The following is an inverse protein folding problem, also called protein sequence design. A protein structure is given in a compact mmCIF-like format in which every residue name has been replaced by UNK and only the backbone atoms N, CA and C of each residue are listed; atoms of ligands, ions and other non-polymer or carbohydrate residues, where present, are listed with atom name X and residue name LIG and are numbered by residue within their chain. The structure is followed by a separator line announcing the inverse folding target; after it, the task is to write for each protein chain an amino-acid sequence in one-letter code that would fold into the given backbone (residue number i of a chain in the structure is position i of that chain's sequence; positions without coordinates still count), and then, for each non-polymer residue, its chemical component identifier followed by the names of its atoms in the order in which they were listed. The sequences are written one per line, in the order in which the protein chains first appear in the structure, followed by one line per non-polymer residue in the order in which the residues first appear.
data_IF_681471605190
#
_entry.id   IF_681471605190
#
_cell.length_a   1.000
_cell.length_b   1.000
_cell.length_c   1.000
_cell.angle_alpha   90.00
_cell.angle_beta   90.00
_cell.angle_gamma   90.00
#
_symmetry.space_group_name_H-M   'P 1'
#
loop_
_entity.id
_entity.type
_entity.pdbx_description
1 polymer ?
#
# COMPACT_ATOMS: atom_id res chain seq x y z
N UNK A 1 27.34 59.31 -24.98
CA UNK A 1 26.12 59.76 -23.85
C UNK A 1 24.87 59.05 -24.10
N UNK A 2 25.38 58.47 -25.35
CA UNK A 2 24.47 57.70 -26.15
C UNK A 2 24.33 56.13 -25.75
N UNK A 3 24.85 55.44 -25.71
CA UNK A 3 25.25 54.04 -25.09
C UNK A 3 24.61 53.37 -23.79
N UNK A 4 25.18 54.19 -22.67
CA UNK A 4 24.05 54.09 -21.29
C UNK A 4 22.22 54.28 -21.24
N UNK A 5 21.96 55.01 -22.13
CA UNK A 5 20.66 55.30 -21.98
C UNK A 5 19.76 53.50 -22.61
N UNK A 6 19.92 53.42 -23.68
CA UNK A 6 20.13 52.10 -24.72
C UNK A 6 20.21 50.44 -23.53
N UNK A 7 20.95 50.69 -22.66
CA UNK A 7 21.20 49.48 -21.22
C UNK A 7 19.69 49.54 -20.53
N UNK A 8 19.64 50.58 -20.12
CA UNK A 8 18.31 51.46 -19.15
C UNK A 8 16.89 50.87 -19.91
N UNK A 9 16.77 51.20 -21.38
CA UNK A 9 15.26 50.78 -21.36
C UNK A 9 15.49 49.19 -21.92
N UNK A 10 16.15 48.59 -22.33
CA UNK A 10 16.21 47.14 -22.35
C UNK A 10 16.09 46.53 -21.33
N UNK A 11 16.49 46.95 -19.94
CA UNK A 11 16.43 46.33 -18.63
C UNK A 11 15.11 46.30 -18.09
N UNK A 12 14.25 47.77 -18.55
CA UNK A 12 12.76 47.96 -18.43
C UNK A 12 11.89 47.22 -19.26
N UNK A 13 11.96 46.45 -20.31
CA UNK A 13 10.88 45.86 -21.06
C UNK A 13 11.15 44.38 -20.56
N UNK A 14 12.02 43.58 -19.62
CA UNK A 14 11.77 42.56 -19.06
C UNK A 14 10.24 41.83 -18.06
N UNK A 15 10.30 43.36 -17.75
CA UNK A 15 9.34 43.16 -16.31
C UNK A 15 7.44 43.56 -17.19
N UNK A 16 7.46 43.25 -18.25
CA UNK A 16 5.85 43.14 -18.92
C UNK A 16 5.51 42.31 -19.63
N UNK A 17 6.19 40.51 -19.48
CA UNK A 17 5.13 40.13 -19.88
C UNK A 17 5.19 38.54 -18.86
N UNK A 18 3.60 38.47 -18.51
CA UNK A 18 3.27 37.31 -17.74
C UNK A 18 3.44 37.38 -16.24
N UNK A 19 2.80 38.27 -15.57
CA UNK A 19 1.97 37.32 -14.27
C UNK A 19 1.12 36.03 -15.02
N UNK A 20 2.08 35.59 -15.10
CA UNK A 20 0.81 34.00 -14.90
C UNK A 20 0.41 34.53 -12.95
N UNK A 21 -0.73 34.44 -12.73
CA UNK A 21 -1.57 34.05 -11.80
C UNK A 21 -1.40 32.40 -11.97
N UNK A 22 -0.28 32.12 -10.73
CA UNK A 22 -0.65 30.77 -10.86
C UNK A 22 -2.09 30.27 -10.22
N UNK A 23 -2.74 30.40 -10.46
CA UNK A 23 -4.16 29.94 -9.99
C UNK A 23 -3.47 28.47 -9.24
N UNK A 24 -3.66 28.56 -7.79
CA UNK A 24 -3.55 27.98 -6.97
C UNK A 24 -5.08 26.84 -6.92
N UNK A 25 -5.64 26.35 -7.69
CA UNK A 25 -6.46 25.45 -8.11
C UNK A 25 -5.56 24.34 -8.80
N UNK A 26 -5.36 23.49 -7.46
CA UNK A 26 -5.11 22.23 -8.11
C UNK A 26 -5.98 21.58 -9.41
N UNK A 27 -5.15 21.23 -10.24
CA UNK A 27 -5.60 20.33 -11.11
C UNK A 27 -5.79 19.04 -10.52
N UNK A 28 -7.37 18.87 -9.93
CA UNK A 28 -7.51 17.00 -9.90
C UNK A 28 -7.04 16.59 -11.15
N UNK A 29 -6.45 15.63 -10.85
CA UNK A 29 -5.94 14.69 -11.92
C UNK A 29 -7.30 13.59 -11.74
N UNK A 30 -8.20 13.69 -12.60
CA UNK A 30 -9.29 12.91 -12.67
C UNK A 30 -9.03 11.41 -13.08
N UNK A 31 -9.11 10.20 -11.86
CA UNK A 31 -8.91 9.38 -12.25
C UNK A 31 -9.51 9.01 -14.10
N UNK A 32 -8.48 8.58 -14.95
CA UNK A 32 -8.76 8.06 -16.28
C UNK A 32 -9.31 6.15 -16.04
N UNK A 33 -9.95 5.79 -16.93
CA UNK A 33 -10.42 4.43 -17.43
C UNK A 33 -8.91 3.87 -18.47
N UNK A 34 -8.36 2.49 -17.86
CA UNK A 34 -7.44 2.06 -18.84
C UNK A 34 -7.87 0.83 -19.20
N UNK A 35 -8.16 0.03 -19.90
CA UNK A 35 -8.54 -0.87 -20.45
C UNK A 35 -7.58 -1.80 -20.94
N UNK A 36 -6.84 -3.15 -20.04
CA UNK A 36 -6.38 -4.33 -20.68
C UNK A 36 -6.57 -5.23 -21.30
N UNK A 37 -7.87 -5.50 -21.42
CA UNK A 37 -8.16 -6.92 -21.73
C UNK A 37 -9.62 -6.68 -22.22
N UNK A 38 -10.60 -7.87 -22.68
CA UNK A 38 -11.94 -7.58 -22.95
C UNK A 38 -12.64 -6.78 -24.04
N UNK A 39 -13.52 -6.89 -24.17
CA UNK A 39 -14.31 -6.10 -24.85
C UNK A 39 -15.68 -5.93 -24.72
N UNK A 40 -16.31 -6.76 -23.45
CA UNK A 40 -17.75 -6.14 -23.09
C UNK A 40 -18.00 -5.34 -22.46
N UNK A 41 -19.39 -4.66 -22.18
CA UNK A 41 -19.68 -3.76 -21.87
C UNK A 41 -19.40 -3.43 -19.91
N UNK A 42 -19.61 -4.83 -19.55
CA UNK A 42 -19.58 -4.95 -18.17
C UNK A 42 -17.44 -5.08 -17.46
N UNK A 43 -17.10 -4.48 -16.96
CA UNK A 43 -15.95 -4.37 -16.09
C UNK A 43 -15.50 -5.09 -14.98
N UNK A 44 -14.25 -5.58 -14.49
CA UNK A 44 -13.89 -5.84 -13.81
C UNK A 44 -12.83 -4.89 -13.54
N UNK A 45 -12.99 -4.22 -11.94
CA UNK A 45 -11.73 -3.02 -11.67
C UNK A 45 -10.72 -3.65 -10.88
N UNK A 46 -9.11 -3.63 -11.30
CA UNK A 46 -8.12 -3.58 -10.51
C UNK A 46 -7.44 -2.55 -9.83
N UNK A 47 -7.45 -2.79 -8.76
CA UNK A 47 -6.95 -1.78 -7.57
C UNK A 47 -5.86 -2.36 -7.22
N UNK A 48 -4.48 -1.73 -7.90
CA UNK A 48 -3.29 -1.79 -6.65
C UNK A 48 -3.03 -1.65 -5.72
N UNK A 49 -2.32 -2.08 -4.88
CA UNK A 49 -1.72 -2.00 -3.22
C UNK A 49 -0.46 -2.39 -3.34
N UNK A 50 0.51 -1.49 -4.08
CA UNK A 50 2.01 -1.86 -4.08
C UNK A 50 3.00 -0.86 -2.94
N UNK A 51 3.69 -1.76 -2.52
CA UNK A 51 4.48 -0.97 -1.43
C UNK A 51 4.02 -0.73 -0.04
N UNK A 52 4.98 0.07 0.19
CA UNK A 52 4.65 0.28 1.97
C UNK A 52 3.46 0.85 2.64
N UNK A 53 2.51 0.43 2.94
CA UNK A 53 0.88 0.77 3.43
C UNK A 53 1.30 2.14 4.48
N UNK A 54 0.79 3.49 4.02
CA UNK A 54 0.89 4.26 4.93
C UNK A 54 -0.09 5.35 4.33
N UNK A 55 0.26 6.69 5.44
CA UNK A 55 -0.96 7.34 5.05
C UNK A 55 -0.18 8.85 4.53
N UNK A 56 1.11 8.57 4.19
CA UNK A 56 2.38 10.05 4.13
C UNK A 56 1.95 10.09 2.06
N UNK A 57 2.26 11.15 1.97
CA UNK A 57 2.08 11.98 0.72
C UNK A 57 3.94 11.35 0.28
N UNK A 58 4.20 11.18 -0.81
CA UNK A 58 5.35 11.42 -1.07
C UNK A 58 5.51 12.50 -2.21
N UNK A 59 6.42 13.10 -1.67
CA UNK A 59 7.17 14.49 -2.76
C UNK A 59 8.74 13.51 -3.33
N UNK A 60 7.87 13.92 -4.29
CA UNK A 60 9.23 14.21 -5.80
C UNK A 60 10.47 15.50 -5.08
N UNK A 61 11.78 15.11 -5.93
CA UNK A 61 12.45 16.06 -5.84
C UNK A 61 12.40 17.26 -6.74
N UNK A 62 11.05 17.49 -7.26
CA UNK A 62 10.45 18.90 -7.81
C UNK A 62 9.76 19.23 -6.98
N UNK A 63 9.45 18.76 -5.70
CA UNK A 63 8.51 19.30 -5.01
C UNK A 63 6.76 19.35 -5.31
N UNK A 64 6.59 17.75 -5.84
CA UNK A 64 5.32 17.28 -6.38
C UNK A 64 5.19 16.65 -5.44
N UNK A 65 3.70 17.10 -5.05
CA UNK A 65 3.29 15.85 -3.94
C UNK A 65 2.45 14.62 -4.77
N UNK A 66 2.69 13.38 -4.42
CA UNK A 66 1.63 12.28 -4.59
C UNK A 66 1.03 11.92 -3.08
N UNK A 67 -0.21 11.62 -3.94
CA UNK A 67 -1.28 11.12 -2.78
C UNK A 67 -0.82 9.40 -2.56
N UNK A 68 -1.00 9.73 -1.04
CA UNK A 68 -0.68 8.18 -0.33
C UNK A 68 -1.65 7.32 -0.87
N UNK A 69 -1.11 5.73 -0.52
CA UNK A 69 -1.78 4.71 -1.01
C UNK A 69 -2.99 4.95 -0.17
N UNK A 70 -3.46 5.37 0.32
CA UNK A 70 -5.15 5.43 1.08
C UNK A 70 -5.55 6.02 0.56
N UNK A 71 -5.10 7.59 0.55
CA UNK A 71 -5.83 8.88 -0.81
C UNK A 71 -6.32 7.47 -2.33
N UNK A 72 -5.31 7.22 -2.60
CA UNK A 72 -5.72 6.48 -4.17
C UNK A 72 -6.45 5.83 -4.23
N UNK A 73 -6.78 4.47 -3.29
CA UNK A 73 -7.89 3.54 -3.15
C UNK A 73 -9.41 4.24 -2.37
N UNK A 74 -9.17 4.92 -1.99
CA UNK A 74 -10.67 5.42 -1.65
C UNK A 74 -10.77 6.41 -2.75
N UNK A 75 -10.46 6.74 -3.57
CA UNK A 75 -10.80 7.54 -5.03
C UNK A 75 -11.33 6.65 -5.95
N UNK A 76 -10.56 5.33 -6.09
CA UNK A 76 -10.69 4.52 -6.90
C UNK A 76 -11.82 3.73 -6.60
N UNK A 77 -12.02 3.29 -5.04
CA UNK A 77 -13.31 2.53 -4.94
C UNK A 77 -14.39 3.64 -4.68
N UNK A 78 -14.44 5.09 -4.81
CA UNK A 78 -15.51 5.73 -4.39
C UNK A 78 -15.63 5.66 -6.48
N UNK A 79 -14.67 5.87 -7.15
CA UNK A 79 -15.33 6.18 -8.75
C UNK A 79 -16.02 4.16 -8.75
N UNK A 80 -15.17 3.48 -8.44
CA UNK A 80 -16.05 2.09 -9.09
C UNK A 80 -17.90 1.84 -8.11
N UNK A 81 -17.76 2.48 -7.17
CA UNK A 81 -19.03 3.17 -6.63
C UNK A 81 -19.86 3.50 -7.37
N UNK A 82 -19.64 4.42 -8.39
CA UNK A 82 -20.14 5.49 -9.42
C UNK A 82 -20.32 4.89 -10.72
N UNK A 83 -19.78 3.37 -10.93
CA UNK A 83 -19.93 2.64 -12.28
C UNK A 83 -20.66 1.90 -12.44
N UNK A 84 -21.85 2.05 -12.82
CA UNK A 84 -22.87 0.61 -12.84
C UNK A 84 -22.57 -0.54 -13.79
N UNK A 85 -21.31 -0.63 -14.64
CA UNK A 85 -20.97 -1.23 -15.37
C UNK A 85 -19.74 -2.02 -14.92
N UNK A 86 -19.34 -1.65 -13.53
CA UNK A 86 -18.70 -2.67 -13.23
C UNK A 86 -19.24 -3.72 -11.90
N UNK A 87 -18.71 -5.09 -12.63
CA UNK A 87 -19.72 -6.11 -12.11
C UNK A 87 -18.41 -6.67 -10.60
N UNK A 88 -17.45 -6.31 -10.53
CA UNK A 88 -16.38 -7.13 -9.79
C UNK A 88 -14.97 -6.36 -9.50
N UNK A 89 -14.51 -6.54 -8.35
CA UNK A 89 -13.18 -5.75 -8.14
C UNK A 89 -11.93 -6.96 -7.89
N UNK A 90 -10.65 -6.57 -8.52
CA UNK A 90 -9.57 -7.26 -7.90
C UNK A 90 -8.64 -6.28 -6.71
N UNK A 91 -8.69 -6.87 -5.62
CA UNK A 91 -7.35 -6.07 -5.36
C UNK A 91 -6.06 -6.62 -5.30
N UNK A 92 -5.09 -6.07 -6.24
CA UNK A 92 -4.03 -6.56 -6.89
C UNK A 92 -2.56 -5.73 -5.41
N UNK A 93 -2.30 -6.87 -4.96
CA UNK A 93 -1.58 -6.42 -3.49
C UNK A 93 -0.30 -7.34 -3.79
N UNK A 94 0.62 -5.82 -3.72
CA UNK A 94 2.29 -6.22 -3.70
C UNK A 94 2.95 -5.27 -3.05
N UNK A 95 2.56 -6.09 -1.67
CA UNK A 95 3.29 -5.42 -0.63
C UNK A 95 3.66 -6.07 1.22
N UNK A 96 4.82 -5.64 1.48
CA UNK A 96 5.22 -5.92 2.61
C UNK A 96 4.89 -5.59 3.97
N UNK A 97 3.31 -4.71 4.11
CA UNK A 97 2.59 -4.35 4.74
C UNK A 97 2.76 -2.70 4.67
N UNK A 98 3.13 -2.07 6.28
CA UNK A 98 2.55 -0.80 6.60
C UNK A 98 2.49 -0.35 8.00
N UNK A 99 1.90 1.01 7.94
CA UNK A 99 1.47 1.26 9.25
C UNK A 99 0.18 0.47 9.60
N UNK A 100 0.06 0.11 10.74
CA UNK A 100 -1.25 -0.27 11.18
C UNK A 100 -2.44 0.29 11.36
N UNK A 101 -2.45 2.08 11.30
CA UNK A 101 -3.79 3.16 10.67
C UNK A 101 -3.69 2.87 9.36
N UNK A 102 -3.05 3.09 8.62
CA UNK A 102 -3.62 2.93 6.97
C UNK A 102 -4.12 1.56 6.64
N UNK A 103 -3.50 0.25 6.89
CA UNK A 103 -3.96 -0.95 6.96
C UNK A 103 -5.04 -1.00 7.49
N UNK A 104 -5.94 -0.63 8.33
CA UNK A 104 -6.75 -0.58 8.75
C UNK A 104 -7.90 0.41 8.59
N UNK A 105 -7.50 1.78 7.95
CA UNK A 105 -8.38 2.58 7.20
C UNK A 105 -8.84 1.47 5.94
N UNK A 106 -7.73 1.21 5.23
CA UNK A 106 -8.40 0.29 3.92
C UNK A 106 -9.16 -1.02 4.33
N UNK A 107 -8.69 -1.80 5.22
CA UNK A 107 -9.63 -3.00 5.53
C UNK A 107 -11.32 -2.21 5.90
N UNK A 108 -11.64 -1.09 6.36
CA UNK A 108 -12.64 -0.88 6.97
C UNK A 108 -13.38 -0.06 5.72
N UNK A 109 -12.85 0.58 4.58
CA UNK A 109 -13.01 1.08 3.10
C UNK A 109 -13.74 -0.26 2.50
N UNK A 110 -12.74 -0.64 2.21
CA UNK A 110 -13.52 -2.05 1.53
C UNK A 110 -14.07 -2.65 2.19
N UNK A 111 -14.85 -3.17 3.55
CA UNK A 111 -15.54 -3.55 3.90
C UNK A 111 -16.61 -2.47 4.27
N UNK A 112 -16.80 -1.38 4.13
CA UNK A 112 -17.73 -0.31 3.52
C UNK A 112 -18.14 -0.49 2.50
N UNK A 113 -17.23 -0.34 1.39
CA UNK A 113 -17.39 -0.29 -0.04
C UNK A 113 -18.10 -1.89 -0.17
N UNK A 114 -18.10 -3.28 0.11
CA UNK A 114 -18.68 -4.04 -0.15
C UNK A 114 -20.34 -4.21 0.56
N UNK A 115 -20.27 -3.52 1.05
CA UNK A 115 -21.57 -3.57 2.01
C UNK A 115 -22.77 -2.48 1.05
N UNK A 116 -22.20 -1.55 0.57
CA UNK A 116 -22.61 -0.52 -0.17
C UNK A 116 -22.78 -0.99 -1.52
N UNK A 117 -21.88 -1.74 -2.25
CA UNK A 117 -21.96 -2.01 -3.67
C UNK A 117 -22.94 -3.89 -3.73
N UNK A 118 -22.42 -4.29 -3.23
CA UNK A 118 -22.32 -5.89 -2.90
C UNK A 118 -21.70 -6.32 -4.30
N UNK A 119 -20.63 -5.56 -4.27
CA UNK A 119 -20.14 -5.92 -5.52
C UNK A 119 -19.06 -6.91 -5.17
N UNK A 120 -18.41 -8.16 -5.77
CA UNK A 120 -17.58 -9.27 -5.41
C UNK A 120 -16.39 -8.12 -5.36
N UNK A 121 -15.36 -8.57 -3.97
CA UNK A 121 -14.33 -8.44 -3.86
C UNK A 121 -13.18 -9.67 -3.73
N UNK A 122 -11.94 -9.73 -4.94
CA UNK A 122 -11.10 -10.78 -4.50
C UNK A 122 -9.68 -9.58 -4.41
N UNK A 123 -8.87 -10.55 -3.22
CA UNK A 123 -7.67 -10.48 -3.33
C UNK A 123 -6.63 -10.87 -4.00
N UNK A 124 -5.98 -10.61 -4.64
CA UNK A 124 -4.82 -10.99 -5.59
C UNK A 124 -3.43 -11.26 -4.54
N UNK A 125 -2.74 -11.99 -4.44
CA UNK A 125 -1.38 -11.62 -3.86
C UNK A 125 -0.43 -12.11 -4.89
N UNK A 126 0.65 -11.44 -5.01
CA UNK A 126 1.23 -11.03 -6.06
C UNK A 126 2.99 -11.67 -5.71
N UNK A 127 4.03 -10.82 -5.46
CA UNK A 127 5.16 -11.07 -5.14
C UNK A 127 5.46 -11.46 -3.37
N UNK A 128 4.90 -10.31 -2.79
CA UNK A 128 4.64 -10.01 -1.38
C UNK A 128 3.51 -9.21 -0.82
N UNK A 129 2.61 -10.20 0.34
CA UNK A 129 1.83 -9.59 0.55
C UNK A 129 1.43 -10.20 2.17
N UNK A 130 1.95 -9.55 2.82
CA UNK A 130 2.07 -9.72 3.94
C UNK A 130 1.57 -8.56 5.03
N UNK A 131 1.67 -9.11 6.40
CA UNK A 131 1.47 -8.21 7.48
C UNK A 131 0.28 -7.11 7.62
N UNK A 132 0.12 -5.62 7.08
CA UNK A 132 -0.43 -4.97 6.87
C UNK A 132 -1.45 -5.09 5.49
N UNK A 133 -1.04 -5.85 4.62
CA UNK A 133 -1.22 -6.51 3.38
C UNK A 133 -2.29 -7.53 3.40
N UNK A 134 -1.88 -7.99 3.90
CA UNK A 134 -2.84 -9.61 4.96
C UNK A 134 -4.01 -8.93 5.51
N UNK A 135 -3.89 -8.56 6.41
CA UNK A 135 -5.00 -7.14 6.95
C UNK A 135 -6.00 -6.82 5.99
N UNK A 136 -5.72 -5.95 5.38
CA UNK A 136 -6.36 -5.75 3.93
C UNK A 136 -7.56 -6.74 3.43
N UNK A 137 -6.56 -7.66 2.97
CA UNK A 137 -6.86 -8.46 2.17
C UNK A 137 -8.48 -9.52 3.19
N UNK A 138 -8.29 -9.55 4.37
CA UNK A 138 -9.04 -10.10 5.11
C UNK A 138 -10.91 -9.03 5.28
N UNK A 139 -10.91 -8.28 4.17
CA UNK A 139 -11.98 -7.44 3.82
C UNK A 139 -12.54 -8.06 2.86
N UNK A 140 -11.69 -9.12 1.60
CA UNK A 140 -11.93 -9.56 0.58
C UNK A 140 -13.08 -10.61 1.08
N UNK A 141 -13.66 -11.18 -0.04
CA UNK A 141 -14.44 -12.78 -0.26
C UNK A 141 -13.59 -13.31 -0.56
N UNK A 142 -12.89 -13.69 -1.00
CA UNK A 142 -11.74 -14.42 -1.64
C UNK A 142 -10.28 -13.94 -1.82
N UNK A 143 -9.89 -14.93 -1.55
CA UNK A 143 -8.10 -14.65 -1.73
C UNK A 143 -7.07 -15.50 -2.77
N UNK A 144 -6.61 -14.98 -3.28
CA UNK A 144 -5.80 -15.61 -4.39
C UNK A 144 -4.43 -15.39 -4.29
N UNK A 145 -3.17 -16.10 -4.15
CA UNK A 145 -2.24 -15.91 -4.59
C UNK A 145 -1.72 -16.33 -5.43
N UNK A 146 -0.18 -15.69 -5.99
CA UNK A 146 0.73 -16.24 -7.05
C UNK A 146 1.48 -17.84 -6.21
N UNK A 147 2.02 -19.04 -7.21
CA UNK A 147 2.95 -19.82 -6.79
C UNK A 147 3.81 -19.38 -6.18
N UNK A 148 4.68 -18.36 -6.18
CA UNK A 148 5.98 -17.82 -5.49
C UNK A 148 5.32 -16.32 -4.55
N UNK A 149 3.63 -16.07 -4.23
CA UNK A 149 3.95 -15.31 -3.37
C UNK A 149 4.47 -15.62 -2.12
N UNK A 150 4.67 -14.59 -0.71
CA UNK A 150 5.13 -14.87 0.43
C UNK A 150 4.03 -14.16 1.42
N UNK A 151 3.20 -14.26 2.00
CA UNK A 151 2.36 -14.02 2.62
C UNK A 151 2.36 -14.65 4.52
N UNK A 152 1.79 -14.33 4.99
CA UNK A 152 1.24 -13.95 6.55
C UNK A 152 1.95 -12.82 7.23
N UNK A 153 2.96 -13.21 8.14
CA UNK A 153 3.78 -12.17 8.63
C UNK A 153 2.48 -11.30 9.45
N UNK A 154 1.63 -12.50 10.15
CA UNK A 154 0.77 -11.81 11.25
C UNK A 154 1.16 -11.59 12.51
N UNK A 155 1.47 -9.84 12.74
CA UNK A 155 2.34 -9.51 13.85
C UNK A 155 2.20 -8.29 13.66
N UNK A 156 2.48 -7.65 14.82
CA UNK A 156 3.14 -6.34 15.12
C UNK A 156 4.53 -5.58 15.29
N UNK A 157 5.19 -5.45 14.88
CA UNK A 157 6.18 -4.93 15.55
C UNK A 157 6.59 -3.11 16.11
N UNK A 158 7.25 -3.02 16.22
CA UNK A 158 7.90 -1.48 16.54
C UNK A 158 9.22 -1.62 16.95
N UNK A 159 9.81 -1.03 15.95
CA UNK A 159 11.68 -0.90 15.46
C UNK A 159 11.94 0.62 16.31
N UNK A 160 13.38 0.36 16.66
CA UNK A 160 14.07 1.42 17.08
C UNK A 160 15.77 0.99 17.39
N UNK A 161 16.56 2.06 17.64
CA UNK A 161 18.20 1.86 17.89
C UNK A 161 18.34 2.47 19.28
N UNK A 162 19.02 1.99 20.23
CA UNK A 162 19.91 2.82 20.93
C UNK A 162 20.80 2.87 20.71
N UNK A 163 21.35 4.01 20.78
CA UNK A 163 22.68 4.58 20.70
C UNK A 163 23.78 5.27 21.22
N UNK A 164 22.94 5.16 22.64
CA UNK A 164 23.68 5.76 24.17
C UNK A 164 25.21 5.61 24.24
N UNK A 165 25.68 4.32 24.20
CA UNK A 165 26.66 4.13 24.25
C UNK A 165 27.89 4.55 23.17
N UNK A 166 27.33 4.55 22.04
CA UNK A 166 28.06 5.55 20.93
C UNK A 166 27.95 6.71 20.90
N UNK A 167 27.28 7.51 21.54
CA UNK A 167 27.20 8.99 21.90
C UNK A 167 28.26 9.43 23.10
N UNK A 168 28.11 8.18 24.21
CA UNK A 168 28.86 8.73 25.29
C UNK A 168 30.26 8.43 24.79
N UNK A 169 31.02 7.75 24.10
CA UNK A 169 32.53 7.39 23.75
C UNK A 169 32.54 8.28 22.39
N UNK A 170 31.81 9.62 22.23
CA UNK A 170 32.35 10.60 21.22
C UNK A 170 32.22 11.81 22.32
N UNK A 171 32.00 12.09 23.16
CA UNK A 171 31.50 12.88 24.34
C UNK A 171 30.46 13.80 23.93
N UNK A 172 29.36 13.00 23.40
CA UNK A 172 27.62 13.33 22.96
C UNK A 172 27.05 12.88 24.08
N UNK A 173 26.51 14.02 25.26
CA UNK A 173 25.48 13.74 26.22
C UNK A 173 24.20 14.04 25.68
N UNK A 174 23.10 12.81 26.51
CA UNK A 174 21.37 13.59 26.08
C UNK A 174 21.66 14.47 27.35
N UNK A 175 21.27 15.83 27.26
CA UNK A 175 20.52 16.23 28.45
C UNK A 175 19.16 17.03 27.98
N UNK A 176 18.33 16.34 27.59
CA UNK A 176 17.03 16.29 27.62
C UNK A 176 16.16 16.33 29.07
N UNK A 177 15.19 17.72 29.48
CA UNK A 177 14.70 17.34 30.02
C UNK A 177 12.88 16.92 29.94
N UNK A 178 12.14 16.41 30.66
CA UNK A 178 11.01 15.98 30.08
C UNK A 178 9.57 16.08 30.99
N UNK A 179 8.41 16.63 31.13
CA UNK A 179 7.46 16.96 31.85
C UNK A 179 7.02 15.72 32.80
N UNK A 180 7.70 14.91 32.61
CA UNK A 180 7.02 13.46 32.75
C UNK A 180 8.13 11.86 32.82
N UNK A 181 8.16 11.38 33.23
CA UNK A 181 8.53 9.97 33.52
C UNK A 181 8.73 9.26 32.56
N UNK A 182 7.60 8.79 31.53
CA UNK A 182 7.30 8.41 30.43
C UNK A 182 7.46 8.95 28.91
N UNK A 183 7.72 10.33 29.26
CA UNK A 183 7.29 11.38 28.09
C UNK A 183 8.66 11.49 26.84
N UNK A 184 9.89 10.45 27.32
CA UNK A 184 10.56 10.49 26.62
C UNK A 184 11.06 8.76 26.33
N UNK A 185 9.88 7.77 26.66
CA UNK A 185 9.47 6.67 26.23
C UNK A 185 10.26 6.31 24.85
N UNK A 186 11.07 5.38 24.26
CA UNK A 186 11.49 4.74 23.35
C UNK A 186 12.58 6.04 22.62
N UNK A 187 13.45 6.91 23.67
CA UNK A 187 14.46 7.47 22.95
C UNK A 187 15.67 6.64 22.49
N UNK A 188 16.29 7.31 21.09
CA UNK A 188 17.30 6.33 20.98
C UNK A 188 18.93 6.63 21.78
N UNK A 189 18.58 7.74 22.87
CA UNK A 189 19.80 7.80 23.17
C UNK A 189 19.79 7.62 24.77
N UNK A 190 18.75 6.87 25.21
CA UNK A 190 18.25 6.42 26.57
C UNK A 190 18.64 5.23 26.51
N UNK A 191 18.85 4.10 27.81
CA UNK A 191 18.05 2.49 28.12
C UNK A 191 16.84 2.66 28.16
N UNK A 192 15.58 2.12 27.86
CA UNK A 192 14.25 1.74 28.34
C UNK A 192 13.94 1.28 29.60
N UNK A 193 13.50 1.52 30.39
CA UNK A 193 12.95 1.13 31.72
C UNK A 193 12.55 -0.12 31.43
N UNK A 194 12.27 -1.33 32.40
CA UNK A 194 11.38 -2.28 33.14
C UNK A 194 9.91 -1.97 32.27
N UNK A 195 9.35 -0.69 33.37
CA UNK A 195 8.19 -0.04 32.92
C UNK A 195 7.59 0.45 31.67
N UNK A 196 8.57 0.94 30.75
CA UNK A 196 8.13 1.69 29.48
C UNK A 196 8.89 0.69 28.68
N UNK A 197 9.56 -0.61 29.03
CA UNK A 197 9.17 -1.94 27.85
C UNK A 197 8.00 -2.35 28.14
N UNK A 198 7.36 -2.67 29.41
CA UNK A 198 5.94 -3.21 29.87
C UNK A 198 4.97 -2.14 28.82
N UNK A 199 4.80 -0.58 29.26
CA UNK A 199 4.15 -0.18 28.42
C UNK A 199 3.95 -0.02 26.84
N UNK A 200 5.47 0.00 26.68
CA UNK A 200 5.17 -0.25 24.63
C UNK A 200 4.71 -1.63 24.28
N UNK A 201 4.74 -2.59 25.31
CA UNK A 201 4.81 -3.78 24.81
C UNK A 201 2.93 -4.13 24.89
N UNK A 202 2.02 -3.68 26.25
CA UNK A 202 0.91 -4.09 25.98
C UNK A 202 0.35 -2.70 24.78
N UNK A 203 0.63 -1.91 24.18
CA UNK A 203 0.15 -1.62 23.19
C UNK A 203 0.35 -2.35 21.87
N UNK A 204 1.48 -2.72 21.86
CA UNK A 204 1.31 -3.81 20.79
C UNK A 204 1.05 -4.96 21.17
N UNK A 205 0.61 -5.31 22.12
CA UNK A 205 -0.16 -6.99 22.61
C UNK A 205 -1.60 -6.42 22.11
N UNK A 206 -2.47 -5.00 22.28
CA UNK A 206 -3.42 -4.79 21.80
C UNK A 206 -3.52 -4.72 20.28
N UNK A 207 -2.29 -3.93 19.91
CA UNK A 207 -2.70 -4.01 18.04
C UNK A 207 -2.37 -5.42 17.03
N UNK A 208 -1.83 -6.40 18.08
CA UNK A 208 -2.09 -7.46 17.66
C UNK A 208 -3.36 -8.22 17.78
N UNK A 209 -3.82 -8.75 19.15
CA UNK A 209 -4.92 -8.46 19.13
C UNK A 209 -5.70 -8.23 18.40
N UNK A 210 -6.11 -6.85 17.86
CA UNK A 210 -6.75 -6.38 16.93
C UNK A 210 -6.66 -7.24 15.58
N UNK A 211 -5.30 -7.14 15.45
CA UNK A 211 -5.21 -8.11 13.67
C UNK A 211 -5.53 -9.53 13.83
N UNK A 212 -5.11 -10.61 14.83
CA UNK A 212 -5.40 -11.66 15.31
C UNK A 212 -7.23 -12.18 15.17
N UNK A 213 -8.14 -10.89 16.00
CA UNK A 213 -9.59 -11.06 15.83
C UNK A 213 -9.90 -10.74 13.87
N UNK A 214 -9.46 -10.22 13.35
CA UNK A 214 -9.46 -9.60 11.81
C UNK A 214 -9.39 -10.85 11.19
N UNK A 215 -8.38 -11.61 11.33
CA UNK A 215 -7.85 -12.65 10.87
C UNK A 215 -8.83 -13.66 11.00
N UNK A 216 -9.17 -13.92 12.28
CA UNK A 216 -10.09 -15.15 12.80
C UNK A 216 -11.61 -14.84 12.03
N UNK A 217 -11.95 -13.38 12.19
CA UNK A 217 -12.82 -13.49 11.13
C UNK A 217 -13.27 -13.46 10.26
N UNK A 218 -11.94 -13.12 9.23
CA UNK A 218 -11.70 -13.56 7.30
C UNK A 218 -11.61 -14.97 7.38
N UNK A 219 -11.08 -15.48 7.99
CA UNK A 219 -10.86 -16.89 8.15
C UNK A 219 -11.60 -18.06 9.05
N UNK A 220 -12.85 -18.16 9.30
CA UNK A 220 -13.41 -18.65 10.33
C UNK A 220 -13.28 -20.21 10.17
N UNK A 221 -12.81 -20.22 9.42
CA UNK A 221 -12.36 -22.01 9.09
C UNK A 221 -11.12 -22.67 9.79
N UNK A 222 -10.34 -21.71 10.39
CA UNK A 222 -9.35 -22.02 11.24
C UNK A 222 -9.66 -21.87 12.48
N UNK A 223 -9.51 -22.98 13.47
CA UNK A 223 -9.23 -23.06 15.12
C UNK A 223 -8.57 -21.92 15.66
N UNK A 224 -9.11 -21.40 16.24
CA UNK A 224 -8.44 -20.49 17.02
C UNK A 224 -7.15 -20.64 17.53
N UNK A 225 -7.11 -21.87 18.17
CA UNK A 225 -5.80 -22.52 19.01
C UNK A 225 -5.21 -22.38 17.73
N UNK A 226 -5.05 -23.16 16.28
CA UNK A 226 -4.25 -23.58 15.60
C UNK A 226 -3.81 -22.08 15.17
N UNK A 227 -5.01 -20.98 14.90
CA UNK A 227 -4.58 -19.32 14.45
C UNK A 227 -3.62 -19.32 15.38
N UNK A 228 -3.37 -19.45 16.78
CA UNK A 228 -2.41 -18.47 17.82
C UNK A 228 -1.02 -19.08 17.37
N UNK A 229 -0.82 -20.83 16.51
CA UNK A 229 0.44 -20.96 16.13
C UNK A 229 0.78 -20.36 15.28
N UNK A 230 -0.05 -20.01 14.25
CA UNK A 230 0.54 -19.45 12.73
C UNK A 230 0.29 -17.90 12.69
N UNK A 231 -0.14 -17.28 13.43
CA UNK A 231 0.29 -16.00 13.87
C UNK A 231 1.13 -14.86 14.99
N UNK A 232 2.13 -15.88 14.80
CA UNK A 232 3.41 -15.50 15.64
C UNK A 232 4.79 -14.83 15.03
N UNK A 233 3.82 -14.19 13.94
CA UNK A 233 4.65 -13.37 12.93
C UNK A 233 5.77 -13.72 11.68
N UNK A 234 5.95 -15.15 11.93
CA UNK A 234 6.04 -15.82 10.56
C UNK A 234 5.87 -15.37 8.87
N UNK A 235 6.05 -15.82 8.01
CA UNK A 235 6.10 -15.52 6.82
C UNK A 235 5.51 -17.13 6.36
N UNK A 236 4.77 -17.57 5.11
CA UNK A 236 4.44 -18.56 4.25
C UNK A 236 5.14 -18.12 2.80
N UNK A 237 4.79 -19.64 2.05
CA UNK A 237 4.78 -19.82 0.74
C UNK A 237 3.39 -19.38 0.70
N UNK A 238 2.94 -19.98 -0.64
CA UNK A 238 1.00 -19.92 -1.45
C UNK A 238 0.50 -21.05 -1.01
N UNK A 239 1.80 -21.80 -1.01
CA UNK A 239 1.24 -23.21 -0.81
C UNK A 239 1.06 -23.77 0.31
N UNK A 240 1.83 -23.19 1.68
CA UNK A 240 2.08 -23.32 3.27
C UNK A 240 0.51 -22.45 3.45
N UNK A 241 0.48 -21.08 3.24
CA UNK A 241 -0.80 -20.57 2.94
C UNK A 241 -1.92 -21.27 3.06
N UNK A 242 -1.85 -21.84 1.78
CA UNK A 242 -3.13 -22.56 1.38
C UNK A 242 -3.60 -23.78 2.18
N UNK A 243 -2.77 -24.43 2.31
CA UNK A 243 -2.91 -25.38 3.24
C UNK A 243 -2.92 -25.24 4.87
N UNK A 244 -2.50 -24.35 5.23
CA UNK A 244 -2.73 -23.48 6.57
C UNK A 244 -4.21 -22.52 6.54
N UNK A 245 -5.43 -22.83 5.56
CA UNK A 245 -6.37 -21.98 5.10
C UNK A 245 -6.07 -20.62 5.30
N UNK A 246 -5.14 -20.16 4.99
CA UNK A 246 -4.78 -18.66 5.16
C UNK A 246 -5.26 -17.79 3.94
N UNK A 247 -5.15 -18.81 2.60
CA UNK A 247 -5.44 -18.41 1.20
C UNK A 247 -6.21 -18.92 1.10
N UNK A 248 -7.23 -18.80 -0.70
CA UNK A 248 -8.09 -19.71 -0.91
C UNK A 248 -7.97 -20.93 -1.93
N UNK A 249 -6.71 -19.91 -3.11
CA UNK A 249 -6.33 -20.37 -3.84
C UNK A 249 -5.06 -20.16 -4.30
N UNK A 250 -3.76 -21.12 -5.16
CA UNK A 250 -2.60 -20.67 -5.52
C UNK A 250 -3.16 -20.78 -7.21
N UNK A 251 -2.92 -19.60 -8.30
CA UNK A 251 -2.30 -20.05 -9.67
C UNK A 251 -2.44 -18.50 -10.08
N UNK A 252 -2.63 -18.37 -11.52
CA UNK A 252 -2.42 -17.33 -12.37
C UNK A 252 -2.82 -16.61 -12.37
N UNK A 253 -3.03 -14.85 -12.74
CA UNK A 253 -4.07 -13.97 -13.36
C UNK A 253 -5.18 -14.44 -13.54
N UNK A 254 -4.82 -15.20 -14.90
CA UNK A 254 -6.11 -15.27 -16.17
C UNK A 254 -7.10 -16.08 -14.99
N UNK A 255 -6.63 -17.00 -14.48
CA UNK A 255 -7.91 -17.83 -13.63
C UNK A 255 -8.09 -16.72 -12.20
N UNK A 256 -8.03 -16.02 -11.98
CA UNK A 256 -8.98 -14.94 -11.09
C UNK A 256 -9.80 -14.25 -11.47
N UNK A 257 -9.41 -13.90 -12.51
CA UNK A 257 -10.70 -12.84 -13.26
C UNK A 257 -11.62 -14.36 -13.04
N UNK A 258 -11.72 -15.49 -13.90
CA UNK A 258 -12.63 -17.03 -13.35
C UNK A 258 -12.86 -16.16 -12.28
N UNK A 259 -12.17 -16.62 -10.99
CA UNK A 259 -12.56 -16.67 -9.74
C UNK A 259 -13.55 -15.15 -9.26
N UNK A 260 -13.50 -14.29 -9.61
CA UNK A 260 -14.03 -13.61 -9.76
C UNK A 260 -15.59 -13.35 -9.87
N UNK A 261 -15.66 -13.55 -11.31
CA UNK A 261 -17.05 -13.80 -11.68
C UNK A 261 -17.53 -15.39 -11.54
N UNK A 262 -17.20 -16.08 -10.67
CA UNK A 262 -17.78 -16.80 -10.42
C UNK A 262 -18.35 -16.76 -8.51
N UNK A 263 -18.06 -15.30 -7.85
CA UNK A 263 -18.75 -14.91 -6.68
C UNK A 263 -20.07 -14.58 -6.76
N UNK A 264 -20.61 -15.30 -6.06
CA UNK A 264 -22.28 -15.22 -5.99
C UNK A 264 -22.81 -14.15 -6.41
N UNK A 265 -22.14 -13.07 -5.46
CA UNK A 265 -22.76 -11.77 -6.19
C UNK A 265 -21.65 -11.10 -7.55
N UNK A 266 -21.27 -11.80 -8.19
CA UNK A 266 -21.15 -11.43 -9.58
C UNK A 266 -22.80 -11.47 -10.69
N UNK A 267 -22.63 -10.13 -10.71
CA UNK A 267 -23.97 -9.81 -11.85
C UNK A 267 -23.59 -9.27 -13.07
N UNK A 268 -23.48 -10.07 -13.75
CA UNK A 268 -23.07 -10.46 -15.51
C UNK A 268 -24.39 -9.53 -16.16
N UNK A 269 -24.37 -8.66 -16.86
CA UNK A 269 -25.27 -8.27 -17.81
C UNK A 269 -25.49 -9.42 -19.06
N UNK A 270 -26.90 -9.31 -19.89
CA UNK A 270 -27.36 -10.32 -20.92
C UNK A 270 -26.28 -10.35 -21.81
N UNK A 271 -25.13 -11.43 -21.89
CA UNK A 271 -24.33 -11.50 -23.23
C UNK A 271 -22.95 -11.31 -22.68
N UNK A 272 -22.78 -10.63 -21.60
CA UNK A 272 -21.44 -10.19 -21.71
C UNK A 272 -20.63 -11.47 -20.92
N UNK A 273 -19.96 -12.02 -21.83
CA UNK A 273 -18.92 -13.18 -20.92
C UNK A 273 -17.60 -12.86 -21.56
N UNK A 274 -16.86 -11.90 -21.85
CA UNK A 274 -15.88 -11.51 -21.48
C UNK A 274 -15.46 -9.82 -20.93
N UNK A 275 -15.67 -9.35 -19.86
CA UNK A 275 -15.91 -8.64 -19.58
C UNK A 275 -14.34 -7.98 -19.37
N UNK A 276 -14.69 -6.37 -19.42
CA UNK A 276 -13.21 -5.42 -19.38
C UNK A 276 -12.14 -5.56 -18.33
N UNK A 277 -11.02 -5.66 -18.51
CA UNK A 277 -10.16 -5.65 -17.49
C UNK A 277 -9.77 -4.27 -17.47
N UNK A 278 -10.03 -3.17 -16.20
CA UNK A 278 -9.80 -1.78 -16.16
C UNK A 278 -9.04 -1.43 -15.32
N UNK A 279 -8.16 -0.62 -15.38
CA UNK A 279 -7.78 0.01 -14.09
C UNK A 279 -7.99 1.30 -14.38
N UNK A 280 -8.36 2.32 -13.17
CA UNK A 280 -8.54 3.21 -12.69
C UNK A 280 -7.16 3.80 -12.34
N UNK A 281 -6.38 5.14 -12.97
CA UNK A 281 -5.13 5.77 -12.36
C UNK A 281 -5.27 7.40 -13.13
N UNK A 282 -4.55 8.07 -12.43
CA UNK A 282 -4.34 9.35 -12.62
C UNK A 282 -2.95 10.19 -13.66
N UNK A 283 -2.47 8.63 -14.24
CA UNK A 283 -1.64 9.01 -15.03
C UNK A 283 -1.94 8.36 -16.61
N UNK A 284 -1.14 9.05 -17.30
CA UNK A 284 -1.02 9.23 -19.14
C UNK A 284 -0.52 8.27 -19.16
N UNK A 285 0.88 7.22 -18.14
CA UNK A 285 1.74 6.20 -19.21
C UNK A 285 0.39 4.84 -19.42
N UNK A 286 0.84 4.87 -20.45
CA UNK A 286 0.13 3.63 -21.40
C UNK A 286 0.68 2.29 -20.79
N UNK A 287 -0.68 1.56 -19.74
CA UNK A 287 -0.67 0.26 -19.04
C UNK A 287 -1.10 -0.25 -20.37
N UNK A 288 0.09 -0.90 -20.84
CA UNK A 288 -1.11 -1.90 -21.93
C UNK A 288 -1.08 -3.21 -21.58
N UNK A 289 -0.91 -3.84 -20.61
CA UNK A 289 -0.48 -5.13 -19.67
C UNK A 289 -0.67 -5.12 -18.11
N UNK A 290 -1.41 -6.72 -17.60
CA UNK A 290 -1.49 -6.27 -16.16
C UNK A 290 -0.42 -6.28 -15.43
N UNK A 291 0.72 -6.65 -15.63
CA UNK A 291 2.35 -6.52 -15.02
C UNK A 291 2.46 -5.40 -14.71
N UNK A 292 1.72 -4.44 -15.98
CA UNK A 292 2.29 -2.61 -15.79
C UNK A 292 1.43 -2.21 -14.90
N UNK A 293 0.64 -3.09 -14.63
CA UNK A 293 -0.34 -2.52 -12.96
C UNK A 293 0.27 -2.12 -12.04
N UNK A 294 0.80 -1.06 -11.70
CA UNK A 294 2.24 -1.08 -10.79
C UNK A 294 1.52 0.15 -9.86
N UNK A 295 1.20 0.15 -8.73
CA UNK A 295 1.14 1.36 -7.95
C UNK A 295 2.45 2.20 -8.07
N UNK A 296 2.26 3.63 -8.85
CA UNK A 296 3.37 4.63 -9.15
C UNK A 296 4.01 5.12 -7.48
N UNK A 297 4.44 4.49 -6.68
CA UNK A 297 6.05 4.94 -5.76
C UNK A 297 7.30 5.37 -7.19
N UNK A 298 6.93 6.91 -7.19
CA UNK A 298 7.88 7.34 -7.86
C UNK A 298 8.69 7.04 -6.65
N UNK A 299 9.71 6.11 -7.02
CA UNK A 299 10.86 5.76 -6.24
C UNK A 299 11.63 6.58 -6.22
N UNK A 300 12.23 7.10 -5.04
CA UNK A 300 13.56 8.05 -4.36
C UNK A 300 14.96 6.73 -4.91
N UNK A 301 14.41 6.12 -6.17
CA UNK A 301 15.47 5.11 -6.65
C UNK A 301 16.91 6.15 -6.92
N UNK A 302 17.31 6.99 -5.31
CA UNK A 302 18.67 7.18 -5.70
C UNK A 302 19.94 6.26 -6.17
N UNK A 303 20.19 6.25 -6.78
CA UNK A 303 21.53 5.65 -7.27
C UNK A 303 22.42 5.00 -5.67
N UNK A 304 22.30 5.46 -4.91
CA UNK A 304 23.15 5.42 -3.38
C UNK A 304 22.36 4.42 -3.28
N UNK A 305 21.30 4.42 -2.89
CA UNK A 305 20.03 3.14 -2.35
C UNK A 305 20.42 1.64 -3.29
N UNK A 306 20.76 2.08 -4.43
CA UNK A 306 21.05 0.45 -5.10
C UNK A 306 22.30 0.24 -4.73
N UNK A 307 23.52 1.20 -4.73
CA UNK A 307 24.91 1.22 -4.64
C UNK A 307 25.18 0.59 -3.32
N UNK A 308 24.22 0.89 -2.36
CA UNK A 308 24.57 0.32 -0.56
C UNK A 308 23.79 -0.79 -0.27
N UNK A 309 23.10 -1.13 -1.43
CA UNK A 309 21.79 -2.48 -1.41
C UNK A 309 20.71 -2.26 0.33
N UNK A 310 20.49 -0.87 0.38
CA UNK A 310 19.21 -0.43 1.35
C UNK A 310 18.35 -0.17 0.33
N UNK A 311 17.65 -1.00 -0.32
CA UNK A 311 16.59 -1.70 -0.55
C UNK A 311 15.93 -2.53 0.41
N UNK A 312 15.53 -1.99 1.78
CA UNK A 312 14.97 -2.17 2.93
C UNK A 312 13.89 -3.49 2.72
N UNK A 313 13.22 -3.49 1.70
CA UNK A 313 12.79 -4.55 1.43
C UNK A 313 13.14 -5.93 1.25
N UNK A 314 13.27 -7.08 1.83
CA UNK A 314 13.74 -8.67 1.66
C UNK A 314 12.76 -8.88 0.46
N UNK A 315 13.60 -9.35 -0.71
CA UNK A 315 13.01 -9.93 -2.31
C UNK A 315 13.77 -11.45 -2.27
N UNK A 316 13.05 -12.47 -2.67
CA UNK A 316 13.06 -13.69 -2.44
C UNK A 316 13.75 -13.35 -4.47
N UNK A 317 15.09 -13.68 -4.82
CA UNK A 317 15.57 -13.44 -5.98
C UNK A 317 16.34 -14.74 -6.68
N UNK A 318 16.18 -15.01 -7.82
CA UNK A 318 16.78 -16.09 -8.33
C UNK A 318 17.93 -15.05 -9.43
N UNK A 319 19.28 -14.82 -8.83
CA UNK A 319 20.63 -14.21 -9.21
C UNK A 319 21.37 -14.94 -8.99
N UNK A 320 22.29 -14.87 -10.00
CA UNK A 320 23.42 -15.44 -10.26
C UNK A 320 24.11 -14.23 -10.25
N UNK A 321 25.19 -14.06 -9.39
CA UNK A 321 26.06 -12.89 -8.65
C UNK A 321 27.31 -13.04 -8.87
N UNK A 322 28.06 -13.85 -10.16
CA UNK A 322 29.24 -14.04 -10.03
C UNK A 322 30.24 -13.30 -9.85
#
# INVERSE_FOLDING_TARGET
MIIRIFFLTMLLFIFQNCITVFDGGGQTLHLQEFVLAGRDTDKIVIIPIEGVISEKTNENFFGIKNDSIVSKIKEQLKKVEFDNTVKGVILKINSPGGTVTASDILFNEIKKFKKRTNLPVVSVFMDTSASGAYYIAMASDFICAHPTTVTGSIGVIMQGFNIKEGLEKIGVKDQSFTSGANKSIGSSTREMTAEQKKILQSVIDSLYNRFFHIVKEGRPSIQEDILKTLADGRIFTAEQALKNGLIDKVGYFDEFISDVMARKNYRKSPGNNNPRIVVYSTERKIIKNIYQVKEVITSNDNFINKFIGMDTSFKFMYLWNP
#
